data_IF_095658447981
#
_entry.id   IF_095658447981
#
_cell.length_a   1.000
_cell.length_b   1.000
_cell.length_c   1.000
_cell.angle_alpha   90.00
_cell.angle_beta   90.00
_cell.angle_gamma   90.00
#
_symmetry.space_group_name_H-M   'P 1'
#
loop_
_entity.id
_entity.type
_entity.pdbx_description
1 polymer ?
#
# COMPACT_ATOMS: atom_id res chain seq x y z
N UNK A 1 -20.14 35.42 -10.39
CA UNK A 1 -18.80 35.11 -10.01
C UNK A 1 -18.54 33.57 -8.17
N UNK A 2 -20.53 34.00 -7.58
CA UNK A 2 -19.85 33.32 -6.64
C UNK A 2 -19.58 31.27 -6.88
N UNK A 3 -20.04 30.82 -8.08
CA UNK A 3 -20.13 29.27 -8.40
C UNK A 3 -18.69 29.17 -8.46
N UNK A 4 -17.70 29.99 -8.80
CA UNK A 4 -16.52 29.60 -9.96
C UNK A 4 -15.59 30.03 -8.98
N UNK A 5 -15.77 30.67 -8.05
CA UNK A 5 -14.92 30.78 -6.95
C UNK A 5 -15.38 29.30 -5.56
N UNK A 6 -15.98 29.02 -5.61
CA UNK A 6 -16.26 27.97 -5.04
C UNK A 6 -15.96 26.69 -5.54
N UNK A 7 -16.03 26.77 -6.84
CA UNK A 7 -15.31 25.29 -7.51
C UNK A 7 -13.63 25.39 -7.46
N UNK A 8 -13.16 26.28 -7.38
CA UNK A 8 -11.67 26.83 -7.21
C UNK A 8 -11.27 26.50 -6.18
N UNK A 9 -12.16 26.97 -4.69
CA UNK A 9 -11.89 26.35 -3.40
C UNK A 9 -12.28 24.98 -2.99
N UNK A 10 -12.92 24.36 -3.73
CA UNK A 10 -12.67 22.72 -3.82
C UNK A 10 -11.63 22.05 -4.34
N UNK A 11 -11.11 22.70 -5.68
CA UNK A 11 -10.19 22.23 -6.30
C UNK A 11 -8.56 22.08 -5.04
N UNK A 12 -8.77 23.83 -4.65
CA UNK A 12 -7.30 24.07 -3.89
C UNK A 12 -7.59 22.88 -2.43
N UNK A 13 -8.49 22.64 -2.03
CA UNK A 13 -8.83 21.76 -0.98
C UNK A 13 -8.62 20.47 -1.49
N UNK A 14 -8.54 20.17 -1.83
CA UNK A 14 -8.67 18.66 -2.57
C UNK A 14 -6.75 18.63 -3.09
N UNK A 15 -6.11 19.74 -3.50
CA UNK A 15 -5.06 19.67 -3.74
C UNK A 15 -3.88 19.93 -2.56
N UNK A 16 -4.43 20.75 -1.25
CA UNK A 16 -4.06 20.36 -0.32
C UNK A 16 -3.95 19.29 0.61
N UNK A 17 -4.91 18.34 0.64
CA UNK A 17 -5.12 17.24 1.11
C UNK A 17 -4.54 16.55 0.45
N UNK A 18 -3.50 16.61 -0.47
CA UNK A 18 -2.00 15.56 -1.18
C UNK A 18 -1.20 15.96 -0.63
N UNK A 19 -0.86 17.11 -0.15
CA UNK A 19 0.59 17.69 0.41
C UNK A 19 1.06 16.86 1.70
N UNK A 20 0.57 15.76 2.28
CA UNK A 20 1.44 15.32 3.76
C UNK A 20 0.92 13.98 3.54
N UNK A 21 1.67 12.93 2.89
CA UNK A 21 1.51 11.88 2.94
C UNK A 21 3.50 11.04 3.05
N UNK A 22 3.76 12.16 2.79
CA UNK A 22 5.29 11.50 3.33
C UNK A 22 5.75 10.88 4.68
N UNK A 23 5.23 9.30 4.80
CA UNK A 23 4.98 8.36 5.80
C UNK A 23 6.91 8.41 5.84
N UNK A 24 6.86 8.72 6.75
CA UNK A 24 8.47 8.17 8.15
C UNK A 24 8.75 7.03 7.69
N UNK A 25 8.47 6.24 7.22
CA UNK A 25 8.82 4.67 6.70
C UNK A 25 10.03 4.83 5.55
N UNK A 26 9.91 6.01 4.73
CA UNK A 26 10.55 6.38 3.30
C UNK A 26 11.30 7.14 3.63
N UNK A 27 11.92 7.80 4.97
CA UNK A 27 13.22 8.65 5.38
C UNK A 27 14.28 7.27 5.77
N UNK A 28 15.02 6.60 4.56
CA UNK A 28 15.62 5.88 5.23
C UNK A 28 16.07 4.13 3.86
N UNK A 29 15.29 4.76 2.60
CA UNK A 29 15.33 3.56 1.54
C UNK A 29 16.65 4.57 0.53
N UNK A 30 17.70 4.02 0.35
CA UNK A 30 18.97 4.02 -0.30
C UNK A 30 18.38 4.67 -1.73
N UNK A 31 17.34 4.22 -2.30
CA UNK A 31 17.06 5.36 -3.79
C UNK A 31 16.97 6.75 -3.72
N UNK A 32 16.64 7.17 -2.79
CA UNK A 32 17.05 8.88 -2.37
C UNK A 32 18.55 9.52 -1.88
N UNK A 33 19.53 8.63 -1.43
CA UNK A 33 20.60 9.17 -1.01
C UNK A 33 21.43 9.68 -2.71
N UNK A 34 22.01 10.43 -2.56
CA UNK A 34 22.97 11.29 -3.58
C UNK A 34 24.65 10.61 -3.24
N UNK A 35 25.52 9.92 -3.91
CA UNK A 35 26.47 9.57 -4.09
C UNK A 35 27.59 10.87 -4.32
N UNK A 36 27.04 12.33 -4.05
CA UNK A 36 27.97 13.43 -4.18
C UNK A 36 28.52 13.08 -2.83
N UNK A 37 29.82 14.15 -2.76
CA UNK A 37 30.22 13.95 -0.78
C UNK A 37 29.42 15.53 -0.30
N UNK A 38 28.43 15.37 0.74
CA UNK A 38 28.23 16.54 1.23
C UNK A 38 27.23 16.44 2.96
N UNK A 39 27.26 16.88 3.64
CA UNK A 39 26.73 16.41 4.87
C UNK A 39 25.34 16.63 4.57
N UNK A 40 24.23 16.52 3.67
CA UNK A 40 23.37 15.89 3.81
C UNK A 40 23.34 14.01 3.43
N UNK A 41 24.35 14.12 2.23
CA UNK A 41 24.36 12.78 1.58
C UNK A 41 24.91 12.12 2.71
N UNK A 42 25.91 11.99 4.03
CA UNK A 42 26.40 11.37 4.73
C UNK A 42 24.85 11.07 5.78
N UNK A 43 24.33 11.92 6.34
CA UNK A 43 22.94 11.68 7.25
C UNK A 43 21.85 10.92 6.56
N UNK A 44 21.67 11.16 5.32
CA UNK A 44 21.04 9.73 4.65
C UNK A 44 21.71 8.31 4.64
N UNK A 45 22.87 8.06 4.53
CA UNK A 45 23.51 7.23 4.39
C UNK A 45 23.54 6.43 6.18
N UNK A 46 23.89 7.54 7.11
CA UNK A 46 23.53 7.26 8.32
C UNK A 46 22.48 6.41 8.64
N UNK A 47 21.04 6.96 8.17
CA UNK A 47 19.67 6.83 8.43
C UNK A 47 19.00 5.29 7.90
N UNK A 48 20.19 5.58 6.34
CA UNK A 48 19.90 4.12 5.63
C UNK A 48 20.49 3.17 6.62
N UNK A 49 21.37 3.13 6.72
CA UNK A 49 22.65 1.73 7.55
C UNK A 49 21.56 1.28 8.92
N UNK A 50 21.06 1.94 9.72
CA UNK A 50 20.19 2.45 10.92
C UNK A 50 18.81 1.57 10.83
N UNK A 51 18.63 1.85 9.11
CA UNK A 51 17.10 0.99 9.08
C UNK A 51 17.36 -0.65 8.43
N UNK A 52 18.55 -1.15 7.83
CA UNK A 52 19.01 -2.13 7.53
C UNK A 52 19.46 -3.11 8.69
N UNK A 53 19.88 -2.17 9.66
CA UNK A 53 20.53 -2.82 10.72
C UNK A 53 19.14 -3.31 11.47
N UNK A 54 18.19 -2.36 12.14
CA UNK A 54 16.92 -2.59 12.62
C UNK A 54 16.27 -3.75 11.85
N UNK A 55 16.43 -3.64 10.55
CA UNK A 55 15.45 -4.72 9.79
C UNK A 55 16.07 -6.02 9.76
N UNK A 56 17.61 -6.00 9.94
CA UNK A 56 18.21 -7.46 10.03
C UNK A 56 18.10 -8.08 11.28
N UNK A 57 18.30 -7.00 12.72
CA UNK A 57 17.91 -7.57 14.07
C UNK A 57 16.61 -7.76 14.28
N UNK A 58 15.50 -7.45 13.35
CA UNK A 58 13.87 -7.57 13.15
C UNK A 58 13.94 -8.75 13.01
N UNK A 59 14.68 -9.18 11.83
CA UNK A 59 14.77 -10.64 10.88
C UNK A 59 15.16 -11.84 11.91
N UNK A 60 16.14 -11.29 12.41
CA UNK A 60 16.99 -12.72 13.68
C UNK A 60 15.95 -12.62 14.96
N UNK A 61 15.09 -11.85 15.15
CA UNK A 61 14.41 -12.16 16.27
C UNK A 61 12.94 -13.02 16.01
N UNK A 62 13.02 -12.72 14.79
CA UNK A 62 11.52 -13.05 14.04
C UNK A 62 12.04 -14.73 14.00
N UNK A 63 12.80 -15.14 13.56
CA UNK A 63 13.74 -16.00 13.78
C UNK A 63 13.45 -16.99 14.80
N UNK A 64 14.13 -16.30 15.69
CA UNK A 64 14.34 -16.80 17.05
C UNK A 64 13.00 -17.28 17.49
N UNK A 65 11.94 -16.36 17.61
CA UNK A 65 10.50 -16.93 17.88
C UNK A 65 10.04 -17.43 16.97
N UNK A 66 10.55 -17.96 15.49
CA UNK A 66 9.09 -18.98 14.94
C UNK A 66 10.13 -20.34 15.52
N UNK A 67 11.49 -20.68 15.92
CA UNK A 67 12.02 -21.52 16.47
C UNK A 67 11.14 -22.22 17.71
N UNK A 68 11.60 -21.24 18.33
CA UNK A 68 10.30 -21.33 19.64
C UNK A 68 8.61 -21.94 19.60
N UNK A 69 7.96 -21.17 18.71
CA UNK A 69 6.98 -21.72 17.90
C UNK A 69 7.18 -23.11 17.60
N UNK A 70 8.01 -23.47 17.05
CA UNK A 70 7.81 -25.09 16.13
C UNK A 70 8.93 -25.94 17.16
N UNK A 71 9.27 -25.66 18.58
CA UNK A 71 9.74 -26.39 19.66
C UNK A 71 8.58 -26.62 20.57
N UNK A 72 7.76 -25.87 21.09
CA UNK A 72 6.23 -25.82 21.16
C UNK A 72 5.45 -26.98 20.38
N UNK A 73 4.99 -26.67 19.36
CA UNK A 73 4.33 -27.89 18.79
C UNK A 73 4.89 -28.82 18.59
N UNK A 74 6.35 -29.09 18.28
CA UNK A 74 7.23 -30.53 18.98
C UNK A 74 7.05 -31.16 20.08
N UNK A 75 6.87 -30.60 21.14
CA UNK A 75 6.72 -30.57 22.99
C UNK A 75 5.49 -31.16 22.76
N UNK A 76 4.09 -30.50 22.42
CA UNK A 76 2.72 -31.04 22.24
C UNK A 76 2.63 -32.65 21.32
N UNK A 77 3.17 -32.87 19.81
CA UNK A 77 3.15 -33.50 19.79
C UNK A 77 4.18 -34.94 19.22
N UNK A 78 5.51 -34.69 19.76
CA UNK A 78 6.44 -35.57 19.40
C UNK A 78 7.67 -35.90 20.63
N UNK A 79 6.85 -35.02 21.85
CA UNK A 79 7.73 -35.13 22.84
C UNK A 79 9.17 -35.53 22.95
N UNK A 80 9.93 -34.99 22.07
CA UNK A 80 11.66 -35.25 21.83
C UNK A 80 11.75 -33.81 20.80
N UNK A 81 12.44 -32.62 21.57
CA UNK A 81 13.04 -31.52 20.85
C UNK A 81 14.73 -31.78 20.65
N UNK A 82 15.39 -31.89 19.72
CA UNK A 82 16.57 -32.20 19.46
C UNK A 82 16.97 -30.71 18.53
N UNK A 83 17.20 -29.87 19.52
CA UNK A 83 17.81 -28.17 18.96
C UNK A 83 18.99 -28.66 18.48
N UNK A 84 20.16 -29.73 18.13
CA UNK A 84 21.26 -29.79 17.53
C UNK A 84 20.86 -29.86 16.15
N UNK A 85 20.07 -30.98 15.78
CA UNK A 85 19.09 -31.46 14.69
C UNK A 85 18.68 -30.09 13.69
N UNK A 86 17.86 -29.37 14.56
CA UNK A 86 17.26 -28.16 14.16
C UNK A 86 18.35 -27.38 13.35
N UNK A 87 19.45 -26.65 13.87
CA UNK A 87 20.39 -26.48 13.66
C UNK A 87 21.45 -26.76 12.32
N UNK A 88 20.51 -28.08 12.46
CA UNK A 88 22.35 -29.07 11.43
C UNK A 88 21.20 -28.59 10.02
N UNK A 89 19.56 -28.95 10.10
CA UNK A 89 19.02 -29.17 9.10
C UNK A 89 18.35 -27.65 8.87
N UNK A 90 18.82 -26.47 9.62
CA UNK A 90 19.06 -25.00 9.12
C UNK A 90 19.78 -24.56 7.94
N UNK A 91 20.89 -24.77 8.43
CA UNK A 91 21.92 -24.71 8.26
C UNK A 91 22.11 -25.49 6.13
N UNK A 92 21.78 -27.08 6.17
CA UNK A 92 21.69 -27.66 5.33
C UNK A 92 21.00 -27.06 4.77
N UNK A 93 19.73 -26.42 4.93
CA UNK A 93 18.77 -25.47 4.05
C UNK A 93 19.41 -24.50 3.34
N UNK A 94 19.91 -23.42 4.12
CA UNK A 94 20.50 -22.54 3.56
C UNK A 94 21.57 -22.79 2.54
N UNK A 95 22.14 -23.36 2.56
CA UNK A 95 23.48 -23.94 1.89
C UNK A 95 23.31 -24.78 0.86
N UNK A 96 21.67 -25.20 0.67
CA UNK A 96 21.41 -25.99 -0.29
C UNK A 96 20.51 -25.21 -1.20
N UNK A 97 19.45 -24.21 -0.56
CA UNK A 97 18.41 -23.67 -1.21
C UNK A 97 19.03 -21.98 -1.32
N UNK A 98 19.55 -21.67 -2.05
CA UNK A 98 19.91 -20.60 -2.14
C UNK A 98 18.69 -19.98 -3.05
N UNK A 99 18.04 -18.64 -2.95
CA UNK A 99 16.81 -17.83 -3.16
C UNK A 99 17.00 -17.72 -4.69
N UNK A 100 16.64 -18.16 -5.76
CA UNK A 100 16.75 -17.39 -6.90
C UNK A 100 16.48 -16.47 -7.61
N UNK A 101 17.58 -15.73 -7.71
CA UNK A 101 17.91 -14.28 -8.31
C UNK A 101 18.39 -13.24 -6.57
N UNK A 102 19.51 -14.11 -6.20
CA UNK A 102 20.37 -13.72 -5.22
C UNK A 102 21.69 -14.09 -5.73
N UNK A 103 22.14 -12.99 -6.61
CA UNK A 103 23.90 -12.99 -6.98
C UNK A 103 24.49 -13.00 -5.43
N UNK A 104 24.97 -14.02 -4.98
CA UNK A 104 26.20 -13.45 -4.11
C UNK A 104 27.44 -13.17 -4.75
N UNK A 105 27.50 -11.92 -4.59
CA UNK A 105 28.70 -11.08 -5.89
C UNK A 105 30.19 -11.10 -5.24
N UNK A 106 30.03 -11.68 -3.98
CA UNK A 106 31.34 -11.69 -3.43
C UNK A 106 31.71 -12.85 -2.32
N UNK A 107 31.27 -14.01 -2.82
CA UNK A 107 31.06 -15.41 -1.76
C UNK A 107 30.67 -15.29 -0.40
N UNK A 108 30.18 -13.39 -0.08
CA UNK A 108 30.05 -13.21 1.42
C UNK A 108 29.37 -14.43 1.82
N UNK A 109 28.97 -15.23 1.79
CA UNK A 109 27.81 -16.24 2.54
C UNK A 109 28.58 -17.59 2.61
N UNK A 110 29.34 -18.57 3.27
CA UNK A 110 29.66 -19.71 3.55
C UNK A 110 29.08 -20.56 4.81
N UNK A 111 29.13 -21.63 4.69
CA UNK A 111 29.14 -22.43 5.33
C UNK A 111 29.16 -22.20 6.89
N UNK A 112 30.57 -21.53 7.20
CA UNK A 112 31.03 -21.52 8.62
C UNK A 112 30.25 -19.63 9.13
N UNK A 113 30.04 -19.31 8.44
CA UNK A 113 29.14 -17.72 8.70
C UNK A 113 27.44 -18.32 9.58
N UNK A 114 26.76 -19.35 8.35
CA UNK A 114 25.74 -19.97 8.48
C UNK A 114 26.11 -20.68 9.38
N UNK A 115 26.41 -21.71 9.88
CA UNK A 115 27.12 -22.04 11.00
C UNK A 115 27.15 -21.48 12.74
N UNK A 116 28.02 -20.30 12.52
CA UNK A 116 27.76 -19.59 13.48
C UNK A 116 26.74 -18.79 14.37
N UNK A 117 26.15 -17.84 12.96
CA UNK A 117 24.78 -16.80 13.03
C UNK A 117 23.43 -17.71 13.49
N UNK A 118 23.28 -19.05 12.65
CA UNK A 118 22.13 -20.06 13.17
C UNK A 118 22.53 -20.69 14.15
N UNK A 119 23.88 -21.30 14.71
CA UNK A 119 24.00 -21.82 15.90
C UNK A 119 23.76 -20.74 17.01
N UNK A 120 24.05 -19.38 16.97
CA UNK A 120 23.53 -18.17 18.09
C UNK A 120 22.08 -18.41 18.29
N UNK A 121 21.78 -18.06 16.97
CA UNK A 121 20.18 -18.02 17.19
C UNK A 121 19.51 -19.15 17.78
N UNK A 122 19.73 -20.54 17.37
CA UNK A 122 18.76 -21.55 17.77
C UNK A 122 19.52 -21.66 19.20
N UNK A 123 20.22 -21.14 19.62
CA UNK A 123 21.32 -21.27 20.89
C UNK A 123 20.17 -20.69 21.75
N UNK A 124 20.14 -19.65 21.26
CA UNK A 124 18.84 -18.04 22.24
C UNK A 124 17.68 -18.78 22.00
N UNK A 125 17.29 -19.09 21.03
CA UNK A 125 15.65 -19.91 21.12
C UNK A 125 15.76 -20.91 21.97
N UNK A 126 16.55 -22.12 22.21
CA UNK A 126 16.41 -22.88 23.33
C UNK A 126 16.49 -22.40 24.32
N UNK A 127 17.59 -21.05 25.04
CA UNK A 127 17.58 -20.88 26.21
C UNK A 127 16.28 -20.21 26.59
N UNK A 128 15.68 -19.18 25.40
CA UNK A 128 14.36 -18.31 25.84
C UNK A 128 13.03 -19.29 25.80
N UNK A 129 13.28 -20.60 24.93
CA UNK A 129 12.01 -21.97 25.30
C UNK A 129 11.89 -22.15 26.77
N UNK A 130 13.31 -23.09 26.97
CA UNK A 130 13.70 -23.20 28.36
C UNK A 130 13.35 -22.23 29.73
N UNK A 131 13.31 -21.02 29.55
CA UNK A 131 12.91 -19.91 30.39
C UNK A 131 11.31 -19.82 30.44
N UNK A 132 10.64 -19.63 29.41
CA UNK A 132 9.42 -19.51 29.26
C UNK A 132 8.93 -20.62 27.57
N UNK A 133 8.32 -21.84 28.30
CA UNK A 133 8.29 -22.65 26.98
C UNK A 133 6.64 -22.40 27.13
N UNK A 134 5.87 -21.45 27.43
CA UNK A 134 4.59 -21.35 27.43
C UNK A 134 4.11 -19.83 26.87
N UNK A 135 5.53 -19.37 26.10
CA UNK A 135 5.84 -17.77 25.55
C UNK A 135 4.56 -17.59 24.62
N UNK A 136 3.53 -16.48 23.65
CA UNK A 136 3.38 -16.52 22.92
C UNK A 136 4.18 -16.42 21.86
N UNK A 137 4.77 -17.18 20.65
CA UNK A 137 5.65 -17.65 19.83
C UNK A 137 4.89 -16.71 18.67
N UNK A 138 4.21 -15.68 18.18
CA UNK A 138 3.97 -15.03 17.18
C UNK A 138 5.13 -14.58 16.64
N UNK A 139 5.22 -15.39 15.52
CA UNK A 139 5.94 -13.88 14.49
C UNK A 139 5.07 -12.64 14.10
N UNK A 140 5.70 -11.90 14.24
CA UNK A 140 5.01 -10.64 14.17
C UNK A 140 5.56 -10.27 12.87
N UNK A 141 4.58 -10.42 11.41
CA UNK A 141 5.49 -10.71 9.91
C UNK A 141 5.73 -9.57 9.79
N UNK A 142 7.28 -9.05 9.49
CA UNK A 142 7.68 -7.81 8.93
C UNK A 142 6.86 -6.98 8.05
N UNK A 143 6.41 -6.12 8.63
CA UNK A 143 5.92 -5.03 7.77
C UNK A 143 6.64 -4.45 6.62
N UNK A 144 6.23 -5.15 4.76
CA UNK A 144 7.16 -4.54 3.95
C UNK A 144 7.13 -3.36 3.37
N UNK A 145 8.36 -2.47 2.86
CA UNK A 145 8.99 -1.84 2.56
C UNK A 145 7.72 -1.34 1.40
N UNK A 146 6.30 -1.28 1.40
CA UNK A 146 5.48 -1.27 0.47
C UNK A 146 4.80 -0.18 0.99
N UNK A 147 4.78 1.15 0.15
CA UNK A 147 4.14 2.42 0.73
C UNK A 147 2.19 1.92 1.20
N UNK A 148 1.62 2.37 2.06
CA UNK A 148 0.80 1.46 2.49
C UNK A 148 -0.27 1.86 1.79
N UNK A 149 -0.70 0.30 1.22
CA UNK A 149 -1.73 0.92 -0.28
C UNK A 149 -2.97 1.14 0.38
N UNK A 150 -3.43 1.44 1.67
CA UNK A 150 -4.72 2.18 1.85
C UNK A 150 -4.19 3.71 1.58
N UNK A 151 -3.55 4.65 1.27
CA UNK A 151 -3.76 5.68 0.27
C UNK A 151 -4.25 5.72 -0.83
N UNK A 152 -3.32 4.35 -1.97
CA UNK A 152 -3.82 4.28 -3.33
C UNK A 152 -5.39 3.85 -3.06
N UNK A 153 -5.62 2.83 -2.69
CA UNK A 153 -7.13 2.87 -2.31
C UNK A 153 -8.15 4.17 -2.02
N UNK A 154 -7.86 4.71 -1.13
CA UNK A 154 -8.21 5.96 -0.70
C UNK A 154 -8.38 6.82 -2.13
N UNK A 155 -7.04 7.30 -2.92
CA UNK A 155 -7.09 8.30 -3.97
C UNK A 155 -8.25 7.41 -5.00
N UNK A 156 -8.09 6.03 -5.27
CA UNK A 156 -8.87 4.78 -5.87
C UNK A 156 -10.44 5.42 -5.91
N UNK A 157 -11.32 5.89 -4.45
CA UNK A 157 -12.43 5.77 -3.59
C UNK A 157 -12.55 7.34 -4.21
N UNK A 158 -11.55 8.08 -4.17
CA UNK A 158 -12.14 9.37 -4.44
C UNK A 158 -12.41 9.85 -6.06
N UNK A 159 -11.35 9.70 -7.16
CA UNK A 159 -11.22 9.38 -8.07
C UNK A 159 -12.50 8.75 -8.47
N UNK A 160 -13.46 7.56 -8.13
CA UNK A 160 -14.09 7.20 -8.59
C UNK A 160 -15.92 7.65 -8.42
N UNK A 161 -15.45 8.25 -6.93
CA UNK A 161 -16.74 9.29 -7.26
C UNK A 161 -16.51 10.45 -7.60
N UNK A 162 -15.36 11.19 -7.66
CA UNK A 162 -15.39 12.25 -8.93
C UNK A 162 -15.78 11.58 -10.29
N UNK A 163 -16.00 10.84 -10.73
CA UNK A 163 -15.94 10.18 -12.17
C UNK A 163 -17.65 9.75 -12.38
N UNK A 164 -18.20 9.60 -11.00
CA UNK A 164 -19.99 9.10 -11.10
C UNK A 164 -20.64 10.17 -10.94
N UNK A 165 -20.08 11.08 -9.88
CA UNK A 165 -20.58 12.46 -9.88
C UNK A 165 -21.03 13.77 -11.27
N UNK A 166 -19.26 13.40 -12.05
CA UNK A 166 -19.56 13.53 -13.18
C UNK A 166 -20.27 12.95 -14.17
N UNK A 167 -20.55 12.07 -14.54
CA UNK A 167 -21.03 11.19 -15.07
C UNK A 167 -22.94 11.64 -15.25
N UNK A 168 -22.93 11.27 -13.89
CA UNK A 168 -24.17 11.81 -13.66
C UNK A 168 -24.85 13.12 -13.59
N UNK A 169 -24.30 14.43 -13.58
CA UNK A 169 -24.10 15.61 -13.90
C UNK A 169 -24.03 15.68 -15.49
N UNK A 170 -23.64 15.16 -16.27
CA UNK A 170 -23.96 14.73 -17.55
C UNK A 170 -25.08 14.48 -18.29
N UNK A 171 -25.47 13.09 -17.54
CA UNK A 171 -26.82 12.42 -17.98
C UNK A 171 -28.01 13.13 -17.57
N UNK A 172 -27.75 14.02 -16.45
CA UNK A 172 -29.03 14.86 -16.08
C UNK A 172 -29.13 16.16 -16.93
N UNK A 173 -27.71 16.72 -17.39
CA UNK A 173 -27.93 18.13 -18.09
C UNK A 173 -28.47 17.68 -19.48
N UNK A 174 -28.16 16.39 -20.40
CA UNK A 174 -28.77 15.62 -21.33
C UNK A 174 -30.45 15.30 -21.28
N UNK A 175 -30.73 15.06 -19.96
CA UNK A 175 -31.96 15.08 -19.88
C UNK A 175 -33.05 16.19 -19.60
N UNK A 176 -31.97 17.22 -18.88
CA UNK A 176 -32.70 18.42 -18.78
C UNK A 176 -33.15 19.71 -20.01
N UNK A 177 -32.01 19.28 -21.10
CA UNK A 177 -32.16 19.69 -22.01
C UNK A 177 -33.21 19.45 -23.42
N UNK A 178 -33.41 17.70 -23.63
CA UNK A 178 -34.19 17.70 -23.62
C UNK A 178 -35.87 17.53 -23.66
N UNK A 179 -35.58 17.31 -22.31
CA UNK A 179 -37.34 17.98 -21.51
C UNK A 179 -37.71 19.12 -22.49
N UNK A 180 -36.85 20.49 -22.23
CA UNK A 180 -36.51 21.94 -22.52
C UNK A 180 -37.13 21.83 -23.67
N UNK A 181 -36.44 21.17 -24.95
CA UNK A 181 -36.65 21.00 -26.29
C UNK A 181 -37.93 20.52 -26.85
N UNK A 182 -37.90 19.21 -25.76
CA UNK A 182 -39.66 19.03 -26.57
C UNK A 182 -40.86 19.71 -25.98
N UNK A 183 -40.47 20.45 -25.30
CA UNK A 183 -41.66 21.20 -24.40
C UNK A 183 -41.26 22.72 -25.61
N UNK A 184 -40.57 23.00 -25.59
CA UNK A 184 -40.28 24.09 -26.87
C UNK A 184 -41.05 23.90 -27.92
N UNK A 185 -40.69 22.30 -28.89
CA UNK A 185 -41.54 22.24 -29.95
C UNK A 185 -43.22 22.55 -29.79
N UNK A 186 -43.77 21.83 -29.00
CA UNK A 186 -45.26 21.76 -28.34
C UNK A 186 -45.54 22.78 -29.00
N UNK A 187 -45.33 23.96 -27.71
CA UNK A 187 -46.01 25.40 -27.27
C UNK A 187 -45.94 25.68 -29.19
N UNK A 188 -44.47 25.53 -29.83
CA UNK A 188 -44.55 26.29 -31.24
C UNK A 188 -45.93 25.48 -32.29
N UNK A 189 -45.81 24.95 -32.02
CA UNK A 189 -47.39 23.76 -32.73
C UNK A 189 -48.36 24.39 -32.33
N UNK A 190 -48.72 24.53 -31.02
CA UNK A 190 -50.03 24.92 -30.49
C UNK A 190 -50.04 26.37 -31.10
N UNK A 191 -48.95 27.08 -31.08
CA UNK A 191 -48.57 28.43 -31.38
C UNK A 191 -49.31 28.70 -33.04
N UNK A 192 -48.77 27.69 -34.00
CA UNK A 192 -49.17 27.83 -35.56
C UNK A 192 -50.38 27.36 -35.82
N UNK A 193 -51.23 26.34 -34.79
CA UNK A 193 -52.28 26.25 -34.99
C UNK A 193 -53.23 26.96 -34.61
N UNK A 194 -53.14 28.13 -33.75
CA UNK A 194 -54.07 29.02 -33.27
C UNK A 194 -53.59 30.07 -34.15
N UNK A 195 -52.56 30.88 -34.50
CA UNK A 195 -52.52 31.73 -35.83
C UNK A 195 -53.56 31.11 -37.51
N UNK A 196 -53.12 29.82 -37.90
CA UNK A 196 -53.91 29.06 -38.98
C UNK A 196 -55.53 29.22 -38.28
N UNK A 197 -56.05 29.57 -37.52
CA UNK A 197 -57.47 29.41 -36.94
C UNK A 197 -57.99 30.97 -37.06
N UNK A 198 -57.34 31.84 -36.52
CA UNK A 198 -57.61 33.24 -36.63
C UNK A 198 -57.38 33.52 -38.40
N UNK A 199 -56.24 33.15 -39.17
CA UNK A 199 -56.24 33.57 -40.73
C UNK A 199 -57.81 33.42 -41.32
N UNK A 200 -57.97 31.47 -40.86
CA UNK A 200 -59.73 31.37 -41.21
C UNK A 200 -60.84 32.20 -41.13
N UNK A 201 -60.97 32.83 -40.50
CA UNK A 201 -61.65 33.61 -39.74
C UNK A 201 -62.18 34.97 -40.20
N UNK A 202 -60.63 35.42 -40.81
CA UNK A 202 -61.11 36.74 -41.05
C UNK A 202 -61.65 36.93 -42.65
N UNK A 203 -62.62 38.14 -42.27
CA UNK A 203 -63.79 37.88 -43.56
C UNK A 203 -63.34 38.21 -44.93
N UNK A 204 -63.79 37.90 -45.81
CA UNK A 204 -63.31 38.12 -47.18
C UNK A 204 -64.30 39.11 -47.22
N UNK A 205 -63.39 40.89 -47.38
CA UNK A 205 -63.88 41.82 -47.95
C UNK A 205 -63.86 41.19 -49.91
#
# INVERSE_FOLDING_TARGET
>A
MGRMIQRILYILVFLSLCREATGSYVEGCSSHCTMTPGESSWQCWDQTTSYFEASLLGQLRNFVNAEIGIAQWRKEHENNINWDRAREETVERMVNNLPPLIEDEDDLTDQDLYNSVIGALIKDAKEQFELNPAREAVPSCPHGCEKPSKTFFWLFIVSALVTVTLMGSIVSLIYILDYKNNKYVDITEETQKQKRKQQKQAPKG
#
